data_IF_309613630577
#
_entry.id   IF_309613630577
#
_cell.length_a   1.000
_cell.length_b   1.000
_cell.length_c   1.000
_cell.angle_alpha   90.00
_cell.angle_beta   90.00
_cell.angle_gamma   90.00
#
_symmetry.space_group_name_H-M   'P 1'
#
loop_
_entity.id
_entity.type
_entity.pdbx_description
1 polymer ?
#
# COMPACT_ATOMS: atom_id res chain seq x y z
N UNK A 1 -17.02 18.28 -20.72
CA UNK A 1 -16.27 17.61 -20.37
C UNK A 1 -15.74 17.62 -18.91
N UNK A 2 -15.86 16.71 -18.32
CA UNK A 2 -14.84 16.89 -16.63
C UNK A 2 -13.66 16.68 -16.94
N UNK A 3 -12.76 17.71 -17.01
CA UNK A 3 -11.24 17.43 -16.67
C UNK A 3 -11.13 16.84 -15.66
N UNK A 4 -10.75 15.68 -15.09
CA UNK A 4 -10.69 15.27 -13.79
C UNK A 4 -8.80 15.59 -14.15
N UNK A 5 -8.35 16.60 -13.10
CA UNK A 5 -7.55 16.75 -12.70
C UNK A 5 -6.74 15.69 -11.69
N UNK A 6 -6.40 15.19 -12.69
CA UNK A 6 -5.56 14.06 -11.83
C UNK A 6 -4.53 14.54 -11.20
N UNK A 7 -3.86 14.46 -9.41
CA UNK A 7 -3.09 14.88 -9.23
C UNK A 7 -1.93 14.24 -9.48
N UNK A 8 -0.74 14.50 -10.84
CA UNK A 8 0.20 13.91 -10.76
C UNK A 8 0.85 14.02 -10.24
N UNK A 9 1.50 12.79 -9.32
CA UNK A 9 2.35 12.85 -8.18
C UNK A 9 3.64 12.60 -9.18
N UNK A 10 4.39 13.94 -9.59
CA UNK A 10 5.67 13.71 -9.65
C UNK A 10 6.57 13.48 -8.28
N UNK A 11 7.00 11.99 -8.26
CA UNK A 11 7.92 11.92 -7.41
C UNK A 11 8.84 10.94 -8.38
N UNK A 12 10.31 11.81 -8.23
CA UNK A 12 11.66 11.43 -8.83
C UNK A 12 12.08 10.30 -8.37
N UNK A 13 12.32 9.85 -9.38
CA UNK A 13 13.07 8.61 -9.27
C UNK A 13 14.57 8.31 -8.92
N UNK A 14 14.29 8.13 -7.45
CA UNK A 14 15.54 8.23 -6.29
C UNK A 14 14.84 7.04 -5.43
N UNK A 15 14.61 5.46 -5.74
CA UNK A 15 14.79 4.99 -4.74
C UNK A 15 13.69 5.17 -3.42
N UNK A 16 12.49 5.33 -4.10
CA UNK A 16 11.47 4.84 -2.78
C UNK A 16 10.92 3.35 -2.29
N UNK A 17 12.32 3.84 -1.16
CA UNK A 17 12.35 2.13 -0.19
C UNK A 17 11.30 1.76 0.60
N UNK A 18 10.13 2.92 0.44
CA UNK A 18 9.03 2.29 1.49
C UNK A 18 7.96 3.15 0.65
N UNK A 19 6.59 2.58 0.74
CA UNK A 19 5.46 3.21 -0.12
C UNK A 19 4.42 3.21 0.98
N UNK A 20 3.53 4.18 1.10
CA UNK A 20 2.43 3.90 2.16
C UNK A 20 1.27 4.03 1.39
N UNK A 21 0.53 3.05 2.00
CA UNK A 21 -0.91 2.73 1.65
C UNK A 21 -1.96 2.19 2.16
N UNK A 22 -2.96 2.45 1.98
CA UNK A 22 -4.40 2.11 2.83
C UNK A 22 -4.58 0.81 3.00
N UNK A 23 -4.75 0.61 4.26
CA UNK A 23 -4.86 -1.32 4.34
C UNK A 23 -6.31 -1.08 5.58
N UNK A 24 -6.86 -2.08 5.25
CA UNK A 24 -8.65 -1.95 6.08
C UNK A 24 -9.28 -1.17 5.33
N UNK A 25 -10.39 -1.39 5.71
CA UNK A 25 -11.68 -0.76 5.81
C UNK A 25 -11.75 0.56 6.44
N UNK A 26 -10.88 0.80 7.83
CA UNK A 26 -11.07 1.49 8.45
C UNK A 26 -10.15 3.05 7.90
N UNK A 27 -9.45 3.02 6.80
CA UNK A 27 -8.37 3.95 5.94
C UNK A 27 -7.00 4.41 6.25
N UNK A 28 -6.69 3.16 7.44
CA UNK A 28 -5.73 3.18 7.77
C UNK A 28 -4.39 2.95 6.91
N UNK A 29 -3.30 4.05 7.49
CA UNK A 29 -2.42 3.98 6.80
C UNK A 29 -1.14 2.85 7.05
N UNK A 30 -0.83 2.02 6.13
CA UNK A 30 0.37 1.20 6.10
C UNK A 30 1.85 1.35 5.61
N UNK A 31 3.00 1.38 5.91
CA UNK A 31 3.89 2.13 4.93
C UNK A 31 4.54 0.42 4.76
N UNK A 32 5.08 -0.09 3.38
CA UNK A 32 5.25 -0.97 2.94
C UNK A 32 7.17 -0.82 2.59
N UNK A 33 7.75 -2.07 2.69
CA UNK A 33 9.35 -1.56 1.76
C UNK A 33 8.48 -2.27 0.44
N UNK A 34 9.16 -0.97 -0.67
CA UNK A 34 8.85 -1.15 -2.33
C UNK A 34 9.97 -1.93 -2.34
N UNK A 35 9.48 -3.44 -3.08
CA UNK A 35 9.92 -4.36 -3.82
C UNK A 35 10.15 -4.13 -5.33
N UNK A 36 11.06 -3.67 -5.78
CA UNK A 36 10.95 -3.71 -7.52
C UNK A 36 11.44 -5.12 -8.27
N UNK A 37 11.75 -6.08 -7.32
CA UNK A 37 12.24 -7.29 -7.83
C UNK A 37 10.64 -8.42 -7.80
N UNK A 38 10.31 -7.85 -6.75
CA UNK A 38 8.90 -8.65 -6.45
C UNK A 38 7.15 -7.86 -6.96
N UNK A 39 6.34 -8.20 -7.81
CA UNK A 39 5.18 -7.68 -8.28
C UNK A 39 4.07 -7.33 -6.94
N UNK A 40 4.58 -8.34 -6.04
CA UNK A 40 3.20 -8.47 -4.33
C UNK A 40 4.03 -8.27 -3.83
N UNK A 41 3.65 -7.90 -2.78
CA UNK A 41 3.63 -7.10 -1.27
C UNK A 41 2.77 -8.23 -0.42
N UNK A 42 3.83 -8.18 0.68
CA UNK A 42 3.33 -9.73 1.91
C UNK A 42 2.84 -8.73 3.08
N UNK A 43 2.03 -8.43 3.51
CA UNK A 43 1.63 -8.46 5.13
C UNK A 43 1.30 -9.13 5.92
N UNK A 44 1.83 -9.37 7.52
CA UNK A 44 1.45 -9.55 8.43
C UNK A 44 0.29 -9.39 8.90
N UNK A 45 -0.98 -10.20 8.56
CA UNK A 45 -2.13 -9.34 9.68
C UNK A 45 -2.41 -10.12 10.99
N UNK A 46 -2.56 -8.94 11.84
CA UNK A 46 -2.76 -9.24 13.10
C UNK A 46 -4.39 -10.14 13.60
N UNK A 47 -5.15 -9.80 12.17
CA UNK A 47 -6.52 -10.81 12.31
C UNK A 47 -6.35 -12.37 12.51
N UNK A 48 -6.71 -12.78 14.01
CA UNK A 48 -6.65 -13.90 14.29
C UNK A 48 -8.27 -14.56 14.35
N UNK A 49 -8.12 -15.77 13.56
CA UNK A 49 -9.47 -16.37 13.34
C UNK A 49 -9.48 -16.84 14.26
N UNK A 50 -10.81 -17.48 15.80
CA UNK A 50 -10.90 -18.86 16.81
C UNK A 50 -10.74 -19.65 15.32
N UNK A 51 -10.08 -20.84 16.57
CA UNK A 51 -10.21 -21.68 15.62
C UNK A 51 -10.88 -22.52 16.64
N UNK A 52 -12.19 -22.75 16.29
CA UNK A 52 -13.26 -24.03 17.13
C UNK A 52 -12.75 -25.31 16.59
N UNK A 53 -12.88 -25.79 17.63
CA UNK A 53 -12.78 -27.49 17.16
C UNK A 53 -13.95 -27.69 17.63
#
# INVERSE_FOLDING_TARGET
MHETDTPQSQTDTTEQRYITTQYGDGGEQMTLVHDTENEQAWIQSDYAVEATQ
#
